data_IF_387259471464
#
_entry.id   IF_387259471464
#
_cell.length_a   1.000
_cell.length_b   1.000
_cell.length_c   1.000
_cell.angle_alpha   90.00
_cell.angle_beta   90.00
_cell.angle_gamma   90.00
#
_symmetry.space_group_name_H-M   'P 1'
#
loop_
_entity.id
_entity.type
_entity.pdbx_description
1 polymer ?
#
# COMPACT_ATOMS: atom_id res chain seq x y z
N UNK A 1 27.76 -12.09 -15.52
CA UNK A 1 26.89 -13.18 -14.59
C UNK A 1 26.79 -14.17 -15.29
N UNK A 2 27.56 -14.93 -14.69
CA UNK A 2 27.54 -16.50 -14.71
C UNK A 2 26.41 -17.11 -14.66
N UNK A 3 25.69 -18.16 -15.50
CA UNK A 3 24.62 -19.08 -15.72
C UNK A 3 23.81 -19.42 -14.41
N UNK A 4 24.99 -20.14 -13.61
CA UNK A 4 24.73 -20.57 -12.13
C UNK A 4 24.13 -19.46 -11.71
N UNK A 5 24.33 -18.21 -11.23
CA UNK A 5 24.12 -17.03 -10.34
C UNK A 5 22.69 -16.65 -11.04
N UNK A 6 22.48 -16.94 -12.62
CA UNK A 6 21.00 -16.58 -12.56
C UNK A 6 20.39 -17.24 -12.07
N UNK A 7 20.65 -18.73 -12.37
CA UNK A 7 19.86 -19.89 -11.66
C UNK A 7 19.45 -19.66 -10.78
N UNK A 8 20.69 -19.70 -9.49
CA UNK A 8 19.59 -19.30 -8.18
C UNK A 8 19.40 -18.30 -7.77
N UNK A 9 19.59 -16.71 -8.78
CA UNK A 9 18.52 -15.97 -8.58
C UNK A 9 17.21 -15.74 -9.35
N UNK A 10 17.41 -16.98 -10.00
CA UNK A 10 15.39 -17.46 -10.31
C UNK A 10 15.12 -18.05 -9.54
N UNK A 11 15.64 -19.53 -8.59
CA UNK A 11 15.09 -20.20 -7.79
C UNK A 11 14.40 -18.88 -6.36
N UNK A 12 15.66 -18.61 -6.44
CA UNK A 12 15.04 -17.51 -4.76
C UNK A 12 13.94 -16.86 -5.19
N UNK A 13 13.76 -15.97 -6.36
CA UNK A 13 12.81 -15.34 -6.43
C UNK A 13 11.80 -15.74 -6.55
N UNK A 14 11.55 -17.26 -7.42
CA UNK A 14 10.29 -17.92 -7.65
C UNK A 14 9.93 -18.27 -6.18
N UNK A 15 10.68 -18.94 -5.34
CA UNK A 15 10.02 -18.70 -3.75
C UNK A 15 9.73 -17.76 -3.47
N UNK A 16 10.29 -16.66 -3.37
CA UNK A 16 9.92 -15.23 -2.38
C UNK A 16 8.44 -14.79 -3.07
N UNK A 17 8.22 -14.58 -4.80
CA UNK A 17 7.40 -14.24 -5.12
C UNK A 17 6.08 -15.04 -5.68
N UNK A 18 6.60 -16.49 -5.56
CA UNK A 18 5.94 -17.45 -5.58
C UNK A 18 4.56 -17.73 -3.86
N UNK A 19 5.80 -17.00 -2.92
CA UNK A 19 5.00 -16.62 -2.03
C UNK A 19 4.07 -15.48 -1.28
N UNK A 20 4.35 -14.73 -2.64
CA UNK A 20 4.00 -13.17 -2.42
C UNK A 20 2.11 -13.01 -2.96
N UNK A 21 1.45 -12.85 -2.13
CA UNK A 21 -0.08 -12.70 -2.38
C UNK A 21 -0.35 -11.13 -3.35
N UNK A 22 0.38 -10.56 -3.39
CA UNK A 22 0.67 -9.33 -5.09
C UNK A 22 2.04 -9.44 -5.29
N UNK A 23 1.95 -8.88 -6.70
CA UNK A 23 3.44 -8.23 -7.18
C UNK A 23 2.89 -7.06 -8.16
N UNK A 24 3.36 -6.11 -7.74
CA UNK A 24 3.48 -4.81 -8.42
C UNK A 24 4.81 -4.50 -9.31
N UNK A 25 4.10 -4.41 -10.50
CA UNK A 25 5.41 -3.54 -11.27
C UNK A 25 5.23 -2.36 -11.75
N UNK A 26 7.41 -2.18 -11.73
CA UNK A 26 6.97 -0.36 -11.96
C UNK A 26 8.07 -0.06 -12.78
N UNK A 27 7.71 0.72 -13.10
CA UNK A 27 8.47 1.30 -14.64
C UNK A 27 9.56 2.51 -13.53
N UNK A 28 11.00 2.55 -13.83
CA UNK A 28 11.90 3.45 -12.94
C UNK A 28 12.88 3.83 -14.13
N UNK A 29 11.80 4.76 -15.06
CA UNK A 29 13.23 6.02 -15.64
C UNK A 29 13.78 7.03 -15.25
N UNK A 30 14.84 7.33 -15.06
CA UNK A 30 15.58 8.59 -14.41
C UNK A 30 15.76 8.62 -13.12
N UNK A 31 15.15 7.20 -12.40
CA UNK A 31 15.90 7.60 -10.43
C UNK A 31 17.12 8.15 -10.67
N UNK A 32 17.60 8.83 -9.61
CA UNK A 32 18.59 9.38 -8.67
C UNK A 32 19.05 8.46 -8.35
N UNK A 33 20.61 8.33 -7.95
CA UNK A 33 20.28 7.65 -6.64
C UNK A 33 20.21 7.57 -5.30
N UNK A 34 20.63 8.84 -4.86
CA UNK A 34 19.78 9.42 -4.21
C UNK A 34 17.94 8.70 -3.59
N UNK A 35 17.18 9.03 -4.49
CA UNK A 35 15.48 8.77 -5.03
C UNK A 35 15.89 7.10 -4.59
N UNK A 36 16.52 6.58 -5.13
CA UNK A 36 16.74 4.95 -5.20
C UNK A 36 16.65 4.52 -3.95
N UNK A 37 17.63 4.86 -2.93
CA UNK A 37 17.91 4.62 -1.58
C UNK A 37 17.18 5.00 -1.26
N UNK A 38 16.14 6.02 -0.88
CA UNK A 38 14.88 6.94 -0.34
C UNK A 38 13.71 5.38 -0.92
N UNK A 39 13.79 5.47 -1.90
CA UNK A 39 12.40 4.04 -2.20
C UNK A 39 13.25 3.29 -1.51
N UNK A 40 14.20 2.60 -1.59
CA UNK A 40 14.42 1.48 -0.96
C UNK A 40 14.38 1.19 0.89
N UNK A 41 14.51 2.14 1.65
CA UNK A 41 14.24 2.39 2.77
C UNK A 41 12.88 2.62 3.20
N UNK A 42 12.23 3.64 2.81
CA UNK A 42 10.75 3.36 2.31
C UNK A 42 10.17 1.88 2.21
N UNK A 43 10.32 0.73 1.61
CA UNK A 43 10.06 -0.35 1.27
C UNK A 43 10.38 -1.51 2.32
N UNK A 44 11.67 -1.01 2.72
CA UNK A 44 12.24 -1.99 4.22
C UNK A 44 11.56 -1.60 4.97
N UNK A 45 11.29 -0.28 5.76
CA UNK A 45 10.26 -0.07 6.47
C UNK A 45 8.67 -0.56 6.55
N UNK A 46 8.08 -0.79 5.60
CA UNK A 46 7.08 -1.68 5.29
C UNK A 46 7.03 -2.85 4.70
N UNK A 47 8.20 -3.49 5.17
CA UNK A 47 8.62 -5.20 4.66
C UNK A 47 7.70 -5.54 3.64
N UNK A 48 8.49 -4.45 2.51
CA UNK A 48 8.37 -4.84 1.03
C UNK A 48 9.54 -4.88 0.42
N UNK A 49 10.17 -5.91 -0.23
CA UNK A 49 10.72 -5.93 -1.16
C UNK A 49 10.96 -5.60 -2.58
N UNK A 50 12.34 -5.10 -2.78
CA UNK A 50 12.03 -4.27 -3.97
C UNK A 50 13.11 -4.85 -5.09
N UNK A 51 13.08 -5.33 -5.68
CA UNK A 51 14.51 -5.71 -6.83
C UNK A 51 14.05 -5.04 -8.40
N UNK A 52 15.02 -4.85 -8.78
CA UNK A 52 15.32 -4.42 -10.17
C UNK A 52 15.77 -6.01 -10.50
N UNK A 53 15.26 -6.40 -11.95
CA UNK A 53 15.26 -7.59 -12.38
C UNK A 53 14.72 -7.60 -13.95
N UNK A 54 16.01 -8.19 -14.84
CA UNK A 54 15.58 -8.17 -16.47
C UNK A 54 14.51 -9.00 -16.83
N UNK A 55 13.67 -8.58 -17.58
CA UNK A 55 12.35 -8.84 -17.81
C UNK A 55 12.45 -10.25 -18.31
N UNK A 56 13.26 -10.65 -19.03
CA UNK A 56 13.91 -12.41 -19.82
C UNK A 56 13.46 -13.38 -18.39
N UNK A 57 14.24 -13.01 -16.71
CA UNK A 57 14.35 -13.93 -15.82
C UNK A 57 13.15 -13.55 -14.80
N UNK A 58 12.42 -12.33 -15.28
CA UNK A 58 11.07 -12.44 -14.89
C UNK A 58 9.89 -13.27 -15.29
N UNK A 59 10.12 -13.29 -16.49
CA UNK A 59 9.51 -14.57 -17.03
C UNK A 59 9.31 -15.63 -16.84
N UNK A 60 10.44 -16.45 -16.25
CA UNK A 60 11.15 -17.40 -16.30
C UNK A 60 10.31 -17.78 -14.52
N UNK A 61 10.59 -16.66 -13.96
CA UNK A 61 10.06 -16.99 -12.16
C UNK A 61 8.61 -16.74 -12.37
N UNK A 62 7.86 -15.96 -13.12
CA UNK A 62 5.72 -15.79 -12.88
C UNK A 62 5.91 -17.23 -13.99
N UNK A 63 6.08 -17.79 -14.95
CA UNK A 63 6.18 -19.10 -15.07
C UNK A 63 6.19 -20.41 -14.12
N UNK A 64 4.52 -20.90 -14.18
CA UNK A 64 4.11 -21.91 -13.15
C UNK A 64 4.20 -21.28 -11.83
N UNK A 65 3.96 -19.81 -11.99
CA UNK A 65 2.63 -19.21 -10.09
C UNK A 65 1.82 -18.45 -11.19
N UNK A 66 1.00 -18.14 -9.66
CA UNK A 66 -0.46 -17.32 -10.19
C UNK A 66 -0.26 -15.85 -10.77
N UNK A 67 0.98 -15.76 -10.72
CA UNK A 67 1.47 -14.03 -11.42
C UNK A 67 1.98 -13.97 -12.68
N UNK A 68 1.37 -15.56 -13.70
CA UNK A 68 1.60 -15.36 -15.20
C UNK A 68 0.95 -14.48 -15.64
N UNK A 69 -0.04 -13.81 -15.10
CA UNK A 69 -0.86 -12.71 -15.59
C UNK A 69 -0.16 -11.65 -16.27
N UNK A 70 0.69 -11.34 -15.39
CA UNK A 70 1.67 -9.59 -15.59
C UNK A 70 2.28 -9.81 -16.86
N UNK A 71 2.99 -11.33 -17.13
CA UNK A 71 3.65 -11.23 -18.56
C UNK A 71 3.38 -10.49 -19.80
N UNK A 72 1.89 -9.91 -20.52
CA UNK A 72 2.05 -9.04 -20.84
C UNK A 72 2.57 -7.33 -21.29
N UNK A 73 2.61 -6.92 -19.50
CA UNK A 73 3.15 -6.29 -19.08
C UNK A 73 4.86 -5.56 -18.96
N UNK A 74 5.60 -6.73 -19.17
CA UNK A 74 6.87 -6.86 -18.74
C UNK A 74 7.72 -6.13 -20.10
N UNK A 75 7.41 -5.09 -20.28
CA UNK A 75 8.16 -4.36 -21.58
C UNK A 75 9.14 -3.50 -20.80
N UNK A 76 9.94 -3.14 -21.66
CA UNK A 76 10.74 -1.67 -20.98
C UNK A 76 11.77 -1.98 -19.61
N UNK A 77 11.78 -0.79 -18.92
CA UNK A 77 12.88 -1.17 -17.86
C UNK A 77 11.40 -1.78 -16.70
N UNK A 78 11.47 -2.76 -15.70
CA UNK A 78 10.85 -3.02 -14.97
C UNK A 78 11.45 -3.07 -13.51
N UNK A 79 10.85 -2.63 -12.78
CA UNK A 79 11.17 -2.99 -11.10
C UNK A 79 10.12 -4.13 -10.71
N UNK A 80 10.42 -4.87 -9.64
CA UNK A 80 9.71 -5.68 -9.18
C UNK A 80 9.29 -5.13 -7.41
N UNK A 81 8.10 -4.79 -7.15
CA UNK A 81 7.63 -4.59 -5.62
C UNK A 81 7.14 -6.19 -5.07
N UNK A 82 7.23 -6.57 -4.28
CA UNK A 82 6.32 -7.53 -3.40
C UNK A 82 6.60 -7.64 -1.52
N UNK A 83 5.65 -8.11 -1.23
CA UNK A 83 5.66 -8.34 -0.29
C UNK A 83 4.88 -9.82 0.20
N UNK A 84 5.44 -10.60 1.50
CA UNK A 84 5.03 -11.82 1.82
C UNK A 84 4.00 -12.13 2.75
N UNK A 85 3.61 -10.90 3.52
CA UNK A 85 2.63 -10.71 4.15
C UNK A 85 1.74 -9.52 3.77
N UNK A 86 1.50 -9.08 3.21
CA UNK A 86 0.29 -8.02 2.62
C UNK A 86 0.29 -7.36 1.65
N UNK A 87 -0.84 -7.80 0.98
CA UNK A 87 -1.02 -7.34 -0.37
C UNK A 87 -1.40 -6.00 -0.70
N UNK A 88 -1.38 -5.20 0.12
CA UNK A 88 -1.52 -3.75 -0.01
C UNK A 88 -0.52 -2.55 0.14
N UNK A 89 0.79 -3.51 0.97
CA UNK A 89 1.84 -2.66 0.98
C UNK A 89 2.71 -2.18 0.00
N UNK A 90 3.03 -3.09 -0.50
CA UNK A 90 3.71 -2.81 -1.74
C UNK A 90 2.61 -1.79 -3.23
N UNK A 91 1.52 -1.73 -2.96
CA UNK A 91 0.99 -0.58 -3.56
C UNK A 91 0.74 0.42 -3.16
N UNK A 92 0.60 0.76 -1.66
CA UNK A 92 0.62 1.68 -1.22
C UNK A 92 1.97 2.58 -1.14
N UNK A 93 3.13 1.74 -1.07
CA UNK A 93 4.78 2.27 -1.15
C UNK A 93 4.59 3.01 -2.18
N UNK A 94 4.55 2.07 -3.55
CA UNK A 94 4.79 2.88 -4.73
C UNK A 94 4.06 3.88 -5.22
N UNK A 95 2.85 3.69 -4.87
CA UNK A 95 1.73 4.80 -4.84
C UNK A 95 2.12 6.27 -4.48
N UNK A 96 2.62 6.29 -3.10
CA UNK A 96 3.19 7.34 -1.94
C UNK A 96 4.58 8.15 -2.68
N UNK A 97 5.25 7.21 -3.10
CA UNK A 97 6.37 7.43 -3.82
C UNK A 97 6.42 8.02 -5.42
N UNK A 98 5.58 7.54 -5.87
CA UNK A 98 5.01 8.44 -7.11
C UNK A 98 3.89 9.18 -7.04
N UNK A 99 3.22 9.66 -6.50
CA UNK A 99 2.59 11.30 -5.78
C UNK A 99 4.25 12.36 -5.83
N UNK A 100 4.55 11.81 -4.80
CA UNK A 100 6.00 12.58 -4.47
C UNK A 100 6.83 12.68 -5.92
N UNK A 101 6.81 11.40 -6.87
CA UNK A 101 7.70 11.91 -7.69
C UNK A 101 7.17 11.31 -9.09
N UNK A 102 6.46 12.02 -9.58
CA UNK A 102 5.30 11.51 -10.84
C UNK A 102 6.07 11.64 -12.28
N UNK A 103 7.56 12.04 -12.08
CA UNK A 103 8.15 12.69 -13.37
C UNK A 103 9.13 10.98 -13.32
N UNK A 104 9.27 10.49 -12.24
CA UNK A 104 10.51 9.54 -12.47
C UNK A 104 10.18 7.93 -12.39
N UNK A 105 9.19 7.67 -11.46
CA UNK A 105 8.43 6.52 -11.40
C UNK A 105 7.11 6.84 -12.13
N UNK A 106 6.48 5.44 -13.05
CA UNK A 106 5.67 5.41 -13.15
C UNK A 106 5.17 3.66 -13.16
N UNK A 107 3.60 3.46 -12.63
CA UNK A 107 3.18 1.66 -12.13
C UNK A 107 2.88 1.80 -13.30
N UNK A 108 2.99 0.40 -14.19
CA UNK A 108 2.47 -0.47 -15.32
C UNK A 108 1.79 -1.33 -14.78
N UNK A 109 1.20 -1.63 -13.61
CA UNK A 109 0.50 -2.39 -13.30
C UNK A 109 0.73 -3.49 -11.98
N UNK A 110 0.08 -4.74 -11.74
CA UNK A 110 0.28 -5.76 -11.04
C UNK A 110 -0.72 -6.80 -11.76
N UNK A 111 -0.16 -7.53 -10.12
CA UNK A 111 -0.92 -8.85 -10.04
C UNK A 111 -1.02 -9.44 -8.36
N UNK A 112 -2.39 -9.36 -8.31
CA UNK A 112 -3.17 -10.09 -6.83
C UNK A 112 -4.10 -11.24 -6.99
N UNK A 113 -3.48 -11.86 -6.38
CA UNK A 113 -3.82 -13.26 -6.46
C UNK A 113 -4.36 -13.92 -8.00
N UNK A 114 -3.59 -13.64 -8.74
CA UNK A 114 -3.72 -14.50 -9.91
C UNK A 114 -4.76 -13.58 -10.76
N UNK A 115 -5.11 -12.43 -10.49
CA UNK A 115 -5.49 -11.36 -11.50
C UNK A 115 -4.68 -10.53 -11.74
N UNK A 116 -4.41 -9.78 -12.70
CA UNK A 116 -3.97 -8.59 -13.84
C UNK A 116 -5.07 -7.38 -13.33
N UNK A 117 -3.70 -6.64 -12.71
CA UNK A 117 -4.31 -5.43 -12.47
C UNK A 117 -3.56 -4.29 -13.25
N UNK A 118 -4.35 -3.45 -13.50
CA UNK A 118 -4.23 -2.63 -14.64
C UNK A 118 -3.71 -1.08 -13.23
N UNK A 119 -2.59 0.22 -14.07
CA UNK A 119 -2.12 0.86 -13.58
C UNK A 119 -2.94 1.92 -12.11
N UNK A 120 -4.35 1.65 -12.73
CA UNK A 120 -5.18 2.18 -12.59
C UNK A 120 -5.94 1.66 -10.90
N UNK A 121 -6.38 0.51 -11.23
CA UNK A 121 -6.26 -0.36 -9.87
C UNK A 121 -5.54 -0.53 -9.40
N UNK A 122 -4.30 -0.58 -8.92
CA UNK A 122 -3.05 -0.08 -8.74
C UNK A 122 -2.94 0.27 -7.51
N UNK A 123 -3.24 1.69 -8.31
CA UNK A 123 -3.58 3.33 -7.47
C UNK A 123 -5.16 3.47 -6.87
N UNK A 124 -5.91 2.36 -7.28
CA UNK A 124 -6.90 2.56 -6.14
C UNK A 124 -6.79 1.52 -4.56
N UNK A 125 -6.11 0.45 -5.15
CA UNK A 125 -5.32 -0.40 -4.08
C UNK A 125 -4.86 -0.11 -2.92
N UNK A 126 -3.92 1.14 -3.44
CA UNK A 126 -3.28 2.02 -3.08
C UNK A 126 -3.97 2.89 -2.13
N UNK A 127 -4.75 3.10 -1.89
CA UNK A 127 -5.94 4.14 -1.27
C UNK A 127 -6.62 3.15 -0.30
N UNK A 128 -6.60 1.83 -0.46
CA UNK A 128 -7.33 1.09 0.42
C UNK A 128 -6.21 1.25 2.01
N UNK A 129 -7.33 0.96 3.20
CA UNK A 129 -6.42 0.66 4.19
C UNK A 129 -5.72 -0.54 4.71
N UNK A 130 -5.09 -0.20 5.57
CA UNK A 130 -3.95 -2.17 5.86
C UNK A 130 -4.92 -3.23 6.18
N UNK A 131 -4.57 -3.91 5.90
CA UNK A 131 -5.21 -5.01 6.74
C UNK A 131 -5.77 -4.47 8.05
N UNK A 132 -5.03 -4.30 9.02
CA UNK A 132 -5.22 -3.81 10.97
C UNK A 132 -5.74 -2.80 11.06
N UNK A 133 -6.12 -2.28 10.03
CA UNK A 133 -6.98 -0.66 10.05
C UNK A 133 -8.23 -1.38 9.35
N UNK A 134 -9.00 -2.20 8.27
CA UNK A 134 -9.73 -2.72 7.79
C UNK A 134 -10.89 -3.16 9.09
N UNK A 135 -9.69 -4.03 9.50
CA UNK A 135 -10.14 -5.11 10.92
C UNK A 135 -10.56 -3.82 11.97
N UNK A 136 -10.27 -3.26 12.48
CA UNK A 136 -10.81 -2.15 13.14
C UNK A 136 -11.68 -0.91 12.87
N UNK A 137 -11.51 -0.69 11.49
CA UNK A 137 -12.91 -0.38 11.35
C UNK A 137 -14.57 -1.21 11.18
N UNK A 138 -13.98 -2.64 10.71
CA UNK A 138 -15.37 -3.49 10.78
C UNK A 138 -15.56 -3.67 12.34
N UNK A 139 -14.82 -3.69 13.28
CA UNK A 139 -14.88 -3.77 14.62
C UNK A 139 -16.04 -1.89 15.21
N UNK A 140 -15.55 -1.37 14.47
CA UNK A 140 -15.90 -0.13 15.04
C UNK A 140 -17.68 0.09 14.28
N UNK A 141 -17.87 -0.53 12.68
CA UNK A 141 -19.05 -0.64 12.62
C UNK A 141 -19.87 -1.23 13.25
N UNK A 142 -19.59 -2.45 13.67
CA UNK A 142 -20.15 -3.20 14.88
C UNK A 142 -21.00 -2.38 15.91
N UNK A 143 -19.60 -1.81 16.50
CA UNK A 143 -20.03 -1.11 18.03
C UNK A 143 -20.79 0.35 17.35
N UNK A 144 -20.60 1.10 16.07
CA UNK A 144 -21.28 2.40 16.41
C UNK A 144 -22.74 2.16 16.34
N UNK A 145 -23.41 1.48 16.22
CA UNK A 145 -25.18 1.64 16.53
C UNK A 145 -24.94 1.78 18.22
N UNK A 146 -24.61 0.98 18.99
CA UNK A 146 -24.18 0.60 20.43
C UNK A 146 -23.98 2.66 20.74
N UNK A 147 -22.88 2.81 20.54
CA UNK A 147 -22.28 4.12 20.62
C UNK A 147 -22.99 5.34 20.02
N UNK A 148 -23.81 5.19 18.85
CA UNK A 148 -24.68 6.64 18.26
C UNK A 148 -25.83 6.31 19.69
N UNK A 149 -26.38 5.28 19.89
CA UNK A 149 -27.00 5.03 20.93
C UNK A 149 -26.78 5.69 22.29
N UNK A 150 -25.86 5.43 22.60
CA UNK A 150 -24.97 5.94 23.85
C UNK A 150 -25.29 7.51 23.97
N UNK A 151 -24.93 8.28 22.64
CA UNK A 151 -24.43 9.22 22.07
C UNK A 151 -25.98 10.46 22.39
N UNK A 152 -26.92 9.82 22.06
CA UNK A 152 -28.31 10.19 21.73
C UNK A 152 -28.86 10.09 23.15
N UNK A 153 -28.34 9.05 24.39
CA UNK A 153 -29.11 8.95 25.77
C UNK A 153 -28.91 10.50 26.46
N UNK A 154 -27.28 10.60 26.22
CA UNK A 154 -26.12 11.30 26.78
C UNK A 154 -26.54 13.18 26.51
N UNK A 155 -26.89 12.86 25.08
CA UNK A 155 -26.62 14.27 24.17
C UNK A 155 -27.53 15.36 25.19
N UNK A 156 -28.85 15.59 25.38
CA UNK A 156 -29.80 16.13 26.35
C UNK A 156 -28.45 16.60 27.70
N UNK A 157 -27.85 15.69 27.86
CA UNK A 157 -27.16 15.95 29.29
C UNK A 157 -25.83 16.77 29.25
N UNK A 158 -25.51 16.67 28.13
CA UNK A 158 -23.70 17.36 27.70
C UNK A 158 -24.52 18.34 27.43
N UNK A 159 -25.79 18.69 26.67
CA UNK A 159 -26.52 20.34 26.04
C UNK A 159 -26.91 21.10 27.47
N UNK A 160 -27.08 20.41 28.31
CA UNK A 160 -27.67 21.42 29.67
C UNK A 160 -26.35 21.96 30.11
N UNK A 161 -25.68 21.03 30.59
CA UNK A 161 -23.92 21.22 30.77
C UNK A 161 -23.43 22.61 30.13
N UNK A 162 -23.28 22.30 28.70
CA UNK A 162 -22.97 23.26 27.67
C UNK A 162 -23.47 24.50 27.87
N UNK A 163 -24.46 24.68 27.86
CA UNK A 163 -25.35 26.16 27.62
C UNK A 163 -25.12 26.59 29.14
N UNK A 164 -25.20 26.18 30.40
CA UNK A 164 -24.12 26.26 31.58
C UNK A 164 -22.89 26.96 31.54
N UNK A 165 -22.34 26.11 30.76
CA UNK A 165 -20.74 26.62 31.17
C UNK A 165 -20.52 27.63 30.15
N UNK A 166 -21.26 27.80 28.86
CA UNK A 166 -21.49 29.20 27.67
C UNK A 166 -21.80 30.49 28.61
N UNK A 167 -23.27 29.90 29.31
CA UNK A 167 -23.77 31.51 30.08
C UNK A 167 -22.38 32.05 31.33
N UNK A 168 -21.64 30.75 32.39
CA UNK A 168 -20.50 31.28 33.24
C UNK A 168 -19.64 32.25 32.28
N UNK A 169 -19.16 31.40 31.21
CA UNK A 169 -18.26 32.19 30.10
C UNK A 169 -18.07 33.29 30.02
N UNK A 170 -19.34 33.98 29.46
CA UNK A 170 -20.23 34.69 29.14
C UNK A 170 -20.20 35.92 29.86
N UNK A 171 -20.37 35.64 31.03
CA UNK A 171 -20.81 36.17 32.46
C UNK A 171 -19.30 37.12 33.23
N UNK A 172 -18.36 35.67 32.79
CA UNK A 172 -17.43 36.12 33.35
C UNK A 172 -15.86 37.34 32.56
N UNK A 173 -16.49 37.53 31.13
CA UNK A 173 -16.22 37.91 30.25
C UNK A 173 -16.64 39.50 30.44
N UNK A 174 -18.12 39.57 30.81
CA UNK A 174 -18.89 41.07 31.31
C UNK A 174 -18.23 41.26 32.09
N UNK A 175 -17.74 41.21 33.13
CA UNK A 175 -17.04 40.94 34.53
C UNK A 175 -16.01 41.40 34.62
N UNK A 176 -14.83 41.25 33.72
CA UNK A 176 -13.53 41.88 33.53
C UNK A 176 -13.46 42.69 32.30
#
# INVERSE_FOLDING_TARGET
MERQVKAALVEDLKASVGASPSLVLVDFNGLTVEKSVELRNKCRESQVRFKVVKNTLVRKVVEGTDHQVVEPLLTGMTALAWSEEDAISPAKVIADFVAENEDLLAVKGGALQGNALSAAEVKALAKLPTLPELRAQILGLINAPASQLLGTINAPAQQVLGTIQAWIDKRNDEAA
#
